data_IF_585387799594
#
_entry.id   IF_585387799594
#
_cell.length_a   1.000
_cell.length_b   1.000
_cell.length_c   1.000
_cell.angle_alpha   90.00
_cell.angle_beta   90.00
_cell.angle_gamma   90.00
#
_symmetry.space_group_name_H-M   'P 1'
#
loop_
_entity.id
_entity.type
_entity.pdbx_description
1 polymer ?
#
# COMPACT_ATOMS: atom_id res chain seq x y z
N UNK A 1 -22.47 -25.88 -24.27
CA UNK A 1 -22.36 -25.79 -22.82
C UNK A 1 -21.21 -26.04 -22.06
N UNK A 2 -20.28 -26.23 -22.91
CA UNK A 2 -18.32 -26.37 -22.56
C UNK A 2 -17.27 -25.59 -23.07
N UNK A 3 -17.77 -24.62 -23.31
CA UNK A 3 -16.62 -23.26 -23.49
C UNK A 3 -16.74 -21.95 -22.86
N UNK A 4 -17.45 -22.28 -21.73
CA UNK A 4 -17.61 -20.93 -21.07
C UNK A 4 -16.49 -21.49 -20.08
N UNK A 5 -16.25 -22.39 -19.25
CA UNK A 5 -15.86 -23.09 -17.76
C UNK A 5 -14.06 -22.76 -18.00
N UNK A 6 -13.49 -22.57 -19.08
CA UNK A 6 -11.94 -22.69 -19.45
C UNK A 6 -11.32 -21.09 -19.76
N UNK A 7 -12.09 -20.38 -19.65
CA UNK A 7 -11.89 -19.03 -19.69
C UNK A 7 -11.33 -18.15 -18.56
N UNK A 8 -12.26 -19.33 -17.56
CA UNK A 8 -12.66 -18.31 -16.14
C UNK A 8 -11.06 -19.19 -15.19
N UNK A 9 -10.65 -20.43 -15.68
CA UNK A 9 -9.34 -20.37 -15.05
C UNK A 9 -7.94 -19.78 -15.20
N UNK A 10 -8.14 -19.45 -16.97
CA UNK A 10 -6.61 -18.75 -17.11
C UNK A 10 -6.56 -17.06 -16.96
N UNK A 11 -7.88 -16.84 -16.28
CA UNK A 11 -7.56 -15.25 -15.88
C UNK A 11 -7.21 -15.26 -14.61
N UNK A 12 -7.15 -15.96 -13.49
CA UNK A 12 -6.63 -16.59 -12.30
C UNK A 12 -5.13 -16.27 -12.42
N UNK A 13 -4.57 -17.18 -13.56
CA UNK A 13 -2.91 -17.12 -13.75
C UNK A 13 -1.96 -15.90 -13.81
N UNK A 14 -2.88 -14.90 -14.40
CA UNK A 14 -2.33 -13.96 -14.77
C UNK A 14 -2.16 -12.87 -14.15
N UNK A 15 -2.55 -12.68 -12.43
CA UNK A 15 -2.48 -12.01 -11.74
C UNK A 15 -1.39 -11.67 -10.72
N UNK A 16 -0.40 -12.67 -10.76
CA UNK A 16 0.91 -13.42 -10.06
C UNK A 16 1.94 -12.87 -10.54
N UNK A 17 2.19 -12.37 -11.63
CA UNK A 17 3.55 -12.24 -12.17
C UNK A 17 4.30 -11.43 -11.46
N UNK A 18 5.56 -11.93 -10.73
CA UNK A 18 6.48 -10.88 -10.02
C UNK A 18 6.82 -9.38 -11.55
N UNK A 19 7.25 -8.48 -11.18
CA UNK A 19 7.63 -8.03 -12.28
C UNK A 19 8.87 -8.36 -12.50
N UNK A 20 9.32 -8.68 -14.25
CA UNK A 20 10.51 -9.01 -14.39
C UNK A 20 12.17 -8.77 -13.88
N UNK A 21 11.95 -7.46 -13.40
CA UNK A 21 12.58 -7.21 -12.46
C UNK A 21 13.26 -7.65 -11.08
N UNK A 22 11.99 -7.95 -10.13
CA UNK A 22 12.38 -9.27 -9.56
C UNK A 22 12.39 -10.64 -9.44
N UNK A 23 12.19 -10.93 -10.32
CA UNK A 23 12.68 -12.26 -11.27
C UNK A 23 13.77 -12.48 -11.23
N UNK A 24 14.56 -11.39 -11.58
CA UNK A 24 16.52 -11.25 -11.84
C UNK A 24 16.92 -10.74 -10.77
N UNK A 25 16.26 -10.76 -9.64
CA UNK A 25 17.14 -10.43 -8.41
C UNK A 25 17.85 -9.00 -8.62
N UNK A 26 17.83 -8.24 -9.15
CA UNK A 26 18.26 -7.00 -9.76
C UNK A 26 17.54 -5.68 -9.18
N UNK A 27 18.44 -5.38 -8.21
CA UNK A 27 17.63 -3.62 -7.65
C UNK A 27 17.75 -2.39 -8.56
N UNK A 28 16.84 -1.83 -9.04
CA UNK A 28 16.87 -0.54 -9.56
C UNK A 28 17.39 0.20 -9.01
N UNK A 29 18.45 1.29 -10.14
CA UNK A 29 19.44 2.67 -9.57
C UNK A 29 17.66 3.40 -9.15
N UNK A 30 17.88 4.18 -8.03
CA UNK A 30 16.86 5.56 -7.75
C UNK A 30 17.13 6.23 -8.74
N UNK A 31 16.07 6.99 -8.83
CA UNK A 31 15.85 8.53 -9.77
C UNK A 31 16.45 9.25 -9.71
N UNK A 32 17.15 10.06 -10.53
CA UNK A 32 17.87 11.13 -10.35
C UNK A 32 16.34 12.52 -9.31
N UNK A 33 17.04 12.70 -8.55
CA UNK A 33 16.47 13.70 -7.37
C UNK A 33 15.58 14.73 -8.61
N UNK A 34 16.18 15.29 -9.31
CA UNK A 34 15.39 16.49 -10.20
C UNK A 34 14.14 16.18 -11.01
N UNK A 35 14.18 14.72 -11.37
CA UNK A 35 13.09 13.86 -12.10
C UNK A 35 12.10 13.50 -11.01
N UNK A 36 12.58 12.96 -10.03
CA UNK A 36 11.88 12.33 -8.85
C UNK A 36 10.71 13.86 -8.46
N UNK A 37 11.03 14.82 -8.35
CA UNK A 37 10.20 15.76 -8.31
C UNK A 37 8.77 16.18 -9.37
N UNK A 38 9.40 15.13 -10.32
CA UNK A 38 8.44 15.35 -11.40
C UNK A 38 7.14 14.24 -11.45
N UNK A 39 7.44 13.58 -10.90
CA UNK A 39 6.68 12.16 -10.67
C UNK A 39 5.17 12.21 -9.87
N UNK A 40 4.18 11.68 -10.39
CA UNK A 40 3.00 12.42 -9.72
C UNK A 40 1.69 11.87 -10.47
N UNK A 41 0.17 12.09 -10.10
CA UNK A 41 -0.67 12.00 -11.06
C UNK A 41 -1.33 13.46 -11.70
N UNK A 42 -1.28 14.14 -13.00
CA UNK A 42 -1.74 15.24 -13.63
C UNK A 42 -2.78 14.87 -14.00
N UNK A 43 -3.99 16.06 -13.55
CA UNK A 43 -5.30 16.31 -14.57
C UNK A 43 -5.66 17.44 -14.90
N UNK A 44 -6.55 17.65 -15.80
CA UNK A 44 -6.94 18.95 -16.79
C UNK A 44 -7.74 18.64 -17.91
N UNK A 45 -8.49 19.13 -18.10
CA UNK A 45 -9.81 19.16 -19.75
C UNK A 45 -10.30 17.79 -19.42
N UNK A 46 -10.40 17.29 -18.05
CA UNK A 46 -11.12 16.21 -18.20
C UNK A 46 -10.62 14.61 -18.56
N UNK A 47 -9.35 14.96 -18.61
CA UNK A 47 -8.36 13.50 -18.61
C UNK A 47 -7.66 13.94 -17.52
N UNK A 48 -6.71 12.30 -17.06
CA UNK A 48 -5.69 12.67 -16.25
C UNK A 48 -4.52 11.34 -16.97
N UNK A 49 -3.53 11.10 -16.37
CA UNK A 49 -2.12 10.30 -16.53
C UNK A 49 -1.25 10.43 -15.75
N UNK A 50 -1.02 9.12 -15.32
CA UNK A 50 0.66 9.65 -14.42
C UNK A 50 1.82 9.86 -14.95
N UNK A 51 2.82 10.58 -14.57
CA UNK A 51 4.12 10.67 -15.01
C UNK A 51 4.53 9.97 -13.93
N UNK A 52 5.58 8.65 -13.96
CA UNK A 52 6.16 7.68 -13.33
C UNK A 52 7.99 7.83 -13.90
N UNK A 53 9.16 6.85 -13.23
CA UNK A 53 9.91 6.93 -13.82
C UNK A 53 10.13 5.24 -14.12
N UNK A 54 10.73 4.73 -15.02
CA UNK A 54 11.39 3.45 -14.94
C UNK A 54 12.39 3.30 -16.20
N UNK A 55 12.99 2.61 -15.37
CA UNK A 55 14.89 2.10 -15.92
C UNK A 55 15.30 3.46 -15.98
N UNK A 56 15.53 4.67 -15.21
CA UNK A 56 16.03 6.23 -15.57
C UNK A 56 15.43 7.00 -16.40
N UNK A 57 14.55 6.62 -17.00
CA UNK A 57 13.43 7.68 -17.97
C UNK A 57 12.08 7.78 -17.15
N UNK A 58 11.70 9.01 -17.78
CA UNK A 58 10.24 9.55 -17.81
C UNK A 58 9.77 8.97 -18.44
N UNK A 59 8.21 8.50 -17.92
CA UNK A 59 6.92 7.59 -19.00
C UNK A 59 5.94 8.70 -18.17
N UNK A 60 4.85 8.79 -19.26
CA UNK A 60 3.57 8.88 -19.12
C UNK A 60 3.02 8.04 -18.96
N UNK A 61 1.97 7.24 -18.23
CA UNK A 61 0.33 6.32 -18.37
C UNK A 61 -0.32 7.12 -19.19
N UNK A 62 -0.76 7.12 -19.92
CA UNK A 62 -1.87 7.98 -20.24
C UNK A 62 -3.52 7.00 -20.36
N UNK A 63 -4.19 7.35 -19.62
CA UNK A 63 -5.60 7.12 -19.05
C UNK A 63 -5.67 5.86 -18.07
N UNK A 64 -4.35 5.93 -17.38
CA UNK A 64 -4.40 5.59 -15.71
C UNK A 64 -6.02 5.86 -14.79
N UNK A 65 -6.49 4.49 -14.76
CA UNK A 65 -7.89 4.92 -13.92
C UNK A 65 -7.60 3.93 -13.16
N UNK A 66 -7.20 4.48 -11.30
CA UNK A 66 -6.75 3.72 -10.30
C UNK A 66 -7.92 2.62 -10.08
N UNK A 67 -9.17 2.67 -10.64
CA UNK A 67 -10.64 2.20 -10.59
C UNK A 67 -10.62 0.76 -11.38
N UNK A 68 -10.13 1.24 -12.69
CA UNK A 68 -10.19 0.27 -13.57
C UNK A 68 -9.49 -0.60 -13.85
N UNK A 69 -10.06 -1.83 -13.97
CA UNK A 69 -9.47 -3.28 -13.84
C UNK A 69 -8.62 -3.69 -15.04
N UNK A 70 -9.00 -3.04 -16.14
CA UNK A 70 -8.76 -2.86 -17.48
C UNK A 70 -6.98 -1.70 -18.00
N UNK A 71 -6.50 -1.49 -16.30
CA UNK A 71 -5.37 -0.47 -16.81
C UNK A 71 -4.01 -0.90 -17.55
N UNK A 72 -4.14 -2.76 -17.62
CA UNK A 72 -2.99 -2.92 -19.10
C UNK A 72 -3.33 -2.48 -19.82
N UNK A 73 -4.76 -1.55 -20.76
CA UNK A 73 -4.56 -1.43 -21.56
C UNK A 73 -4.25 0.51 -22.07
N UNK A 74 -3.23 0.90 -20.68
CA UNK A 74 -3.08 2.39 -20.21
C UNK A 74 -1.74 2.10 -21.19
N UNK A 75 -1.53 3.00 -22.13
CA UNK A 75 -0.53 3.98 -23.18
C UNK A 75 0.25 4.21 -22.28
N UNK A 76 1.69 3.72 -22.50
CA UNK A 76 2.73 4.40 -22.06
C UNK A 76 3.59 4.53 -22.94
N UNK A 77 4.19 6.32 -22.58
CA UNK A 77 5.32 6.50 -23.65
C UNK A 77 6.24 7.15 -22.87
N UNK A 78 7.31 6.75 -23.60
CA UNK A 78 8.78 7.40 -22.97
C UNK A 78 9.03 8.70 -23.21
N UNK A 79 9.87 9.61 -22.44
CA UNK A 79 9.79 11.32 -22.35
C UNK A 79 11.34 11.02 -22.79
N UNK A 80 11.42 11.65 -23.56
CA UNK A 80 13.26 11.70 -23.90
C UNK A 80 13.39 13.29 -23.46
N UNK A 81 14.33 13.79 -22.95
CA UNK A 81 14.63 14.79 -22.75
C UNK A 81 15.21 15.70 -23.29
N UNK A 82 14.96 16.91 -23.82
CA UNK A 82 15.45 17.89 -24.63
C UNK A 82 16.21 18.66 -23.99
N UNK A 83 15.66 19.58 -22.78
CA UNK A 83 16.66 20.27 -21.54
C UNK A 83 16.06 20.09 -20.19
N UNK A 84 16.17 21.43 -20.26
CA UNK A 84 15.32 21.32 -18.48
C UNK A 84 14.12 21.42 -19.14
N UNK A 85 13.06 20.89 -18.00
CA UNK A 85 12.02 20.55 -18.00
C UNK A 85 11.39 20.44 -19.31
N UNK A 86 11.68 20.11 -19.84
CA UNK A 86 10.75 20.17 -21.17
C UNK A 86 11.80 18.38 -21.83
N UNK A 87 10.72 18.02 -22.67
CA UNK A 87 10.96 16.34 -23.06
C UNK A 87 10.47 16.11 -24.18
N UNK A 88 10.52 15.28 -24.93
CA UNK A 88 9.59 14.94 -25.97
C UNK A 88 9.31 13.63 -25.78
N UNK A 89 7.97 13.49 -26.37
CA UNK A 89 7.26 12.10 -26.46
C UNK A 89 8.23 10.98 -27.36
N UNK A 90 8.58 9.92 -27.23
CA UNK A 90 9.11 9.09 -27.77
C UNK A 90 8.21 8.30 -29.02
N UNK A 91 8.11 7.88 -30.30
CA UNK A 91 7.65 7.60 -31.33
C UNK A 91 7.10 5.94 -31.03
N UNK A 92 7.78 5.84 -29.92
CA UNK A 92 7.45 4.05 -29.79
C UNK A 92 6.47 3.60 -29.06
N UNK A 93 5.16 4.21 -29.28
CA UNK A 93 3.85 3.85 -28.61
C UNK A 93 3.27 4.46 -29.85
N UNK A 94 1.83 3.26 -29.77
CA UNK A 94 0.67 3.54 -30.78
C UNK A 94 0.01 4.82 -30.77
N UNK A 95 0.60 5.98 -30.94
CA UNK A 95 -0.29 7.33 -30.66
C UNK A 95 0.27 8.25 -31.75
N UNK A 96 -0.54 8.27 -32.83
CA UNK A 96 -0.85 9.17 -33.92
C UNK A 96 -0.53 10.94 -33.35
N UNK A 97 0.24 11.53 -32.39
CA UNK A 97 0.54 12.19 -32.12
C UNK A 97 1.96 12.50 -32.20
N UNK A 98 2.70 12.77 -33.29
CA UNK A 98 3.68 12.65 -33.55
C UNK A 98 4.79 13.69 -32.97
N UNK A 99 4.96 14.70 -32.06
CA UNK A 99 5.56 15.99 -32.06
C UNK A 99 4.98 16.77 -30.82
N UNK A 100 4.57 15.94 -30.03
CA UNK A 100 3.78 16.50 -28.72
C UNK A 100 4.97 16.55 -27.74
N UNK A 101 5.65 17.49 -27.33
CA UNK A 101 6.44 18.35 -26.40
C UNK A 101 5.76 18.09 -24.93
N UNK A 102 6.45 18.11 -23.87
CA UNK A 102 6.06 17.97 -22.59
C UNK A 102 6.67 18.73 -21.51
N UNK A 103 6.06 19.60 -21.15
CA UNK A 103 6.87 20.91 -20.72
C UNK A 103 6.40 20.94 -19.33
N UNK A 104 7.35 20.76 -18.53
CA UNK A 104 6.78 20.95 -16.64
C UNK A 104 7.31 22.25 -16.20
N UNK A 105 6.59 22.70 -15.24
CA UNK A 105 6.81 23.82 -14.65
C UNK A 105 6.74 23.25 -12.91
N UNK A 106 7.73 24.17 -12.11
CA UNK A 106 7.99 23.83 -10.97
C UNK A 106 7.63 24.80 -10.10
N UNK A 107 7.27 24.07 -8.66
CA UNK A 107 7.52 25.36 -7.84
C UNK A 107 8.70 26.01 -7.36
N UNK A 108 9.43 26.61 -6.27
CA UNK A 108 9.91 27.53 -5.81
C UNK A 108 10.96 25.95 -5.00
N UNK A 109 9.96 24.78 -4.84
CA UNK A 109 11.17 23.98 -4.34
C UNK A 109 11.11 22.80 -5.13
N UNK A 110 11.41 23.10 -6.67
CA UNK A 110 11.52 21.93 -7.56
C UNK A 110 10.38 21.09 -7.85
N UNK A 111 9.03 21.02 -6.81
CA UNK A 111 8.03 20.44 -7.39
C UNK A 111 8.03 20.13 -8.93
N UNK A 112 6.88 19.42 -9.64
CA UNK A 112 6.38 19.70 -10.69
C UNK A 112 5.04 19.85 -10.02
N UNK A 113 4.46 20.99 -10.44
CA UNK A 113 3.19 21.90 -9.90
C UNK A 113 2.00 21.47 -11.48
N UNK A 114 2.97 21.53 -12.95
CA UNK A 114 2.01 21.42 -13.93
C UNK A 114 2.69 20.85 -14.86
N UNK A 115 2.19 20.77 -15.97
CA UNK A 115 2.84 20.29 -17.44
C UNK A 115 1.83 20.48 -18.64
N UNK A 116 2.44 20.82 -19.48
CA UNK A 116 1.68 21.42 -20.80
C UNK A 116 1.84 20.08 -21.96
N UNK A 117 1.28 19.40 -22.50
CA UNK A 117 1.19 18.69 -23.53
C UNK A 117 0.20 19.14 -24.92
N UNK A 118 0.40 19.10 -26.11
CA UNK A 118 0.04 19.28 -26.98
C UNK A 118 -0.89 20.93 -26.79
N UNK A 119 -0.08 21.69 -26.37
CA UNK A 119 -0.43 22.93 -25.47
C UNK A 119 -1.74 22.64 -24.61
N UNK A 120 -2.28 21.90 -24.19
CA UNK A 120 -2.99 21.94 -23.10
C UNK A 120 -2.49 21.68 -21.65
N UNK A 121 -2.95 22.78 -20.93
CA UNK A 121 -2.68 22.09 -19.04
C UNK A 121 -3.17 21.45 -18.22
N UNK A 122 -1.84 20.79 -17.76
CA UNK A 122 -2.59 19.60 -16.56
C UNK A 122 -2.16 20.23 -15.01
N UNK A 123 -2.63 20.21 -14.58
CA UNK A 123 -2.37 20.23 -13.01
C UNK A 123 -1.95 19.09 -12.16
N UNK A 124 -0.83 19.12 -11.13
CA UNK A 124 -0.30 18.01 -10.42
C UNK A 124 -1.14 17.40 -9.56
N UNK A 125 -1.60 16.63 -9.20
CA UNK A 125 -2.73 16.50 -7.77
C UNK A 125 -1.69 15.44 -6.82
N UNK A 126 -1.57 16.81 -5.83
CA UNK A 126 -0.79 16.16 -4.67
C UNK A 126 -1.66 14.93 -3.75
N UNK A 127 -0.60 14.31 -3.04
CA UNK A 127 -1.54 13.43 -1.87
C UNK A 127 -0.86 13.28 -1.03
N UNK A 128 -0.94 13.40 0.64
CA UNK A 128 -0.37 13.19 1.38
C UNK A 128 0.93 14.47 1.79
N UNK A 129 1.81 13.48 1.88
CA UNK A 129 3.46 14.41 2.18
C UNK A 129 3.67 14.79 1.16
N UNK A 130 3.13 14.85 0.02
CA UNK A 130 3.86 15.51 -0.88
C UNK A 130 3.16 16.98 -0.72
N UNK A 131 1.84 17.19 -0.22
CA UNK A 131 1.42 18.62 0.23
C UNK A 131 1.98 18.99 1.72
N UNK A 132 3.01 18.19 2.17
CA UNK A 132 2.82 18.80 3.50
C UNK A 132 1.90 18.60 4.32
N UNK A 133 0.85 18.38 3.83
CA UNK A 133 -0.42 17.38 4.69
C UNK A 133 -0.36 15.96 5.02
N UNK A 134 -0.62 15.40 6.08
CA UNK A 134 -0.19 14.06 6.26
C UNK A 134 -2.02 13.98 6.88
N UNK A 135 -2.33 12.78 5.97
CA UNK A 135 -3.73 12.43 6.04
C UNK A 135 -3.89 11.86 7.36
N UNK A 136 -5.56 13.40 7.99
CA UNK A 136 -5.87 13.02 9.14
C UNK A 136 -7.36 12.51 9.25
N UNK A 137 -8.04 12.06 10.05
CA UNK A 137 -9.69 12.11 10.12
C UNK A 137 -9.59 13.06 11.35
N UNK A 138 -10.82 13.55 10.94
CA UNK A 138 -11.36 14.27 11.76
C UNK A 138 -12.60 13.77 12.32
N UNK A 139 -12.57 13.13 13.14
CA UNK A 139 -13.09 12.05 14.23
C UNK A 139 -14.78 12.51 14.51
N UNK A 140 -16.16 11.94 14.41
CA UNK A 140 -17.23 12.18 14.90
C UNK A 140 -17.54 13.02 15.89
N UNK A 141 -16.68 12.29 17.42
CA UNK A 141 -16.58 12.30 18.31
C UNK A 141 -15.19 12.01 19.13
N UNK A 142 -14.79 12.96 20.07
CA UNK A 142 -13.61 12.41 20.92
C UNK A 142 -13.04 10.45 21.23
N UNK A 143 -12.42 9.84 20.57
CA UNK A 143 -11.82 8.80 20.85
C UNK A 143 -12.06 8.22 22.16
N UNK A 144 -11.79 9.58 23.35
CA UNK A 144 -11.81 8.81 24.55
C UNK A 144 -13.22 8.48 24.82
N UNK A 145 -14.68 9.45 23.94
CA UNK A 145 -16.07 9.54 24.01
C UNK A 145 -16.65 7.67 23.64
N UNK A 146 -15.92 7.53 22.35
CA UNK A 146 -16.46 6.76 21.71
C UNK A 146 -15.69 4.96 22.52
N UNK A 147 -14.22 4.91 23.05
CA UNK A 147 -14.18 4.46 23.65
C UNK A 147 -15.02 3.76 24.80
N UNK A 148 -15.43 4.63 25.37
CA UNK A 148 -16.40 4.07 26.61
C UNK A 148 -17.81 3.94 25.42
N UNK A 149 -17.91 4.33 24.68
CA UNK A 149 -19.20 3.81 23.97
C UNK A 149 -19.06 2.52 23.43
N UNK A 150 -17.69 1.98 23.16
CA UNK A 150 -17.65 0.56 22.55
C UNK A 150 -17.33 -0.46 23.41
N UNK A 151 -17.00 0.06 24.66
CA UNK A 151 -16.70 -0.83 25.72
C UNK A 151 -17.47 -1.65 26.15
N UNK A 152 -18.97 -1.72 26.01
CA UNK A 152 -19.86 -2.42 26.33
C UNK A 152 -20.71 -3.30 25.05
N UNK A 153 -19.51 -2.90 23.78
CA UNK A 153 -20.40 -3.57 22.63
C UNK A 153 -19.83 -4.92 22.56
N UNK A 154 -20.77 -6.04 22.18
CA UNK A 154 -21.01 -6.97 21.72
C UNK A 154 -20.24 -7.67 20.81
N UNK A 155 -19.73 -8.12 20.34
CA UNK A 155 -18.60 -9.25 19.17
C UNK A 155 -19.71 -9.48 18.72
N UNK A 156 -20.02 -9.97 16.95
CA UNK A 156 -20.68 -10.55 16.24
C UNK A 156 -20.32 -12.30 17.11
N UNK A 157 -21.68 -12.92 16.67
CA UNK A 157 -21.81 -14.40 17.07
C UNK A 157 -20.60 -15.08 16.21
N UNK A 158 -19.94 -15.60 16.49
CA UNK A 158 -18.95 -16.05 15.97
C UNK A 158 -19.73 -17.69 15.63
N UNK A 159 -19.02 -18.26 14.66
CA UNK A 159 -19.53 -19.33 13.66
C UNK A 159 -18.47 -20.28 13.73
N UNK A 160 -17.08 -19.54 13.14
CA UNK A 160 -15.75 -20.55 13.27
C UNK A 160 -15.61 -21.28 13.98
N UNK A 161 -14.69 -22.13 13.47
CA UNK A 161 -14.62 -23.50 14.49
C UNK A 161 -13.09 -23.22 15.29
N UNK A 162 -12.47 -22.56 14.88
CA UNK A 162 -10.64 -22.33 15.34
C UNK A 162 -10.92 -21.22 16.23
N UNK A 163 -10.04 -20.96 17.46
CA UNK A 163 -9.89 -19.68 18.08
C UNK A 163 -8.10 -19.80 17.62
N UNK A 164 -7.62 -18.56 17.20
CA UNK A 164 -5.99 -18.51 16.66
C UNK A 164 -5.46 -18.46 18.36
N UNK A 165 -3.75 -18.82 18.34
CA UNK A 165 -3.05 -19.02 19.01
C UNK A 165 -2.11 -18.08 18.58
N UNK A 166 -2.80 -16.98 19.27
CA UNK A 166 -2.01 -15.64 19.54
C UNK A 166 -0.30 -15.52 20.17
N UNK A 167 0.70 -15.86 19.23
CA UNK A 167 2.09 -15.74 19.56
C UNK A 167 2.90 -14.25 19.16
N UNK A 168 4.16 -13.80 20.54
CA UNK A 168 4.48 -13.02 20.53
C UNK A 168 5.73 -12.80 19.15
N UNK A 169 5.27 -11.21 18.38
CA UNK A 169 6.43 -11.43 17.00
C UNK A 169 7.90 -11.01 17.84
N UNK A 170 7.89 -10.66 19.17
CA UNK A 170 9.59 -10.03 19.23
C UNK A 170 10.71 -10.72 19.28
N UNK A 171 10.47 -12.24 19.52
CA UNK A 171 11.62 -13.09 19.07
C UNK A 171 11.65 -13.69 17.60
N UNK A 172 11.18 -13.04 16.71
CA UNK A 172 11.18 -13.32 15.41
C UNK A 172 12.61 -12.27 14.74
N UNK A 173 13.81 -12.47 14.48
CA UNK A 173 14.58 -12.18 14.44
C UNK A 173 14.35 -11.25 12.87
N UNK A 174 14.77 -10.27 12.73
CA UNK A 174 14.32 -9.28 11.31
C UNK A 174 13.66 -8.17 11.36
N UNK A 175 12.58 -8.49 12.58
CA UNK A 175 11.43 -7.26 12.68
C UNK A 175 11.68 -6.38 13.55
N UNK A 176 11.22 -5.39 12.72
CA UNK A 176 10.92 -3.83 13.59
C UNK A 176 9.75 -3.92 13.98
N UNK A 177 8.97 -2.46 15.27
CA UNK A 177 8.15 -2.48 15.62
C UNK A 177 7.82 -0.74 15.51
N UNK A 178 6.68 -0.61 14.33
CA UNK A 178 6.58 0.68 14.24
C UNK A 178 4.79 0.77 14.08
N UNK A 179 4.80 0.23 15.72
CA UNK A 179 2.99 0.13 15.57
C UNK A 179 2.17 1.08 15.21
N UNK A 180 2.12 1.94 14.40
CA UNK A 180 1.18 2.62 14.52
C UNK A 180 -0.29 3.02 14.86
N UNK A 181 -0.98 2.06 15.30
CA UNK A 181 -2.12 2.19 16.25
C UNK A 181 -1.73 2.59 17.83
N UNK A 182 -0.67 2.02 18.22
CA UNK A 182 -0.36 2.19 19.27
C UNK A 182 0.32 3.46 19.76
N UNK A 183 0.38 4.21 18.97
CA UNK A 183 0.82 6.01 18.84
C UNK A 183 -0.15 7.19 18.38
N UNK A 184 0.24 8.35 18.18
CA UNK A 184 -0.32 9.29 17.56
C UNK A 184 0.23 9.33 15.94
N UNK A 185 1.50 8.57 15.54
CA UNK A 185 1.76 8.09 14.11
C UNK A 185 0.67 7.71 13.49
N UNK A 186 -0.64 8.07 13.10
CA UNK A 186 -1.44 7.10 12.39
C UNK A 186 -2.53 8.51 11.55
N UNK A 187 -3.69 8.06 10.97
CA UNK A 187 -5.20 8.90 10.99
C UNK A 187 -5.16 9.68 11.47
N UNK A 188 -5.87 8.17 12.79
CA UNK A 188 -6.49 9.09 13.67
C UNK A 188 -5.49 10.23 14.93
N UNK A 189 -4.44 10.66 14.72
CA UNK A 189 -3.59 11.53 15.84
C UNK A 189 -3.41 11.19 17.15
N UNK A 190 -3.92 9.86 17.46
CA UNK A 190 -4.13 9.63 18.65
C UNK A 190 -3.77 7.84 18.49
N UNK A 191 -3.20 7.62 19.81
CA UNK A 191 -3.50 6.04 19.98
C UNK A 191 -5.15 5.72 20.32
N UNK A 192 -4.94 4.06 19.15
CA UNK A 192 -6.65 3.50 19.61
C UNK A 192 -5.98 2.42 20.74
N UNK A 193 -5.48 1.90 20.67
CA UNK A 193 -4.70 0.62 21.81
C UNK A 193 -3.20 1.00 22.36
N UNK A 194 -3.67 0.59 23.48
CA UNK A 194 -2.46 0.40 24.94
C UNK A 194 -1.43 -1.05 24.44
N UNK A 195 -0.18 -0.48 23.89
CA UNK A 195 0.42 -1.96 23.59
C UNK A 195 1.91 -1.66 22.83
N UNK A 196 2.70 -2.43 23.60
CA UNK A 196 4.29 -1.87 22.16
C UNK A 196 4.69 -3.10 21.61
N UNK A 197 3.39 -4.23 21.73
CA UNK A 197 3.76 -5.93 21.30
C UNK A 197 2.79 -6.05 20.18
N UNK A 198 3.19 -6.99 19.45
CA UNK A 198 2.59 -7.80 18.28
C UNK A 198 2.28 -8.81 18.02
N UNK A 199 1.25 -9.51 18.19
CA UNK A 199 1.02 -10.97 17.55
C UNK A 199 0.50 -10.91 16.71
N UNK A 200 0.27 -12.13 16.28
CA UNK A 200 -0.23 -13.33 15.38
C UNK A 200 -0.52 -14.75 15.58
N UNK A 201 -1.37 -15.31 15.08
CA UNK A 201 -1.76 -16.47 15.03
C UNK A 201 -0.57 -17.30 14.33
N UNK A 202 -0.13 -18.41 15.63
CA UNK A 202 1.19 -18.67 15.33
C UNK A 202 1.28 -19.27 13.84
N UNK A 203 0.81 -19.80 13.05
CA UNK A 203 1.24 -20.30 11.70
C UNK A 203 1.52 -18.89 10.96
N UNK A 204 0.38 -18.06 10.98
CA UNK A 204 1.16 -16.82 10.65
C UNK A 204 1.93 -16.25 10.91
N UNK A 205 2.51 -16.49 12.20
CA UNK A 205 3.80 -15.43 12.54
C UNK A 205 5.27 -16.66 12.20
N UNK A 206 4.91 -17.85 12.23
CA UNK A 206 5.95 -18.98 11.25
C UNK A 206 6.47 -18.51 10.01
N UNK A 207 5.31 -18.56 9.28
CA UNK A 207 5.26 -17.70 7.83
C UNK A 207 5.76 -16.74 7.71
N UNK A 208 5.63 -15.46 8.85
CA UNK A 208 6.16 -14.29 8.56
C UNK A 208 7.52 -14.32 8.99
N UNK A 209 8.19 -15.32 9.86
CA UNK A 209 9.88 -15.24 10.47
C UNK A 209 10.70 -16.21 8.97
N UNK A 210 9.87 -16.45 7.99
CA UNK A 210 10.12 -17.31 6.95
C UNK A 210 10.36 -16.46 5.86
N UNK A 211 9.35 -15.61 5.89
CA UNK A 211 9.56 -14.33 4.97
C UNK A 211 10.64 -12.91 5.32
N UNK A 212 10.92 -12.71 6.57
CA UNK A 212 11.84 -11.70 7.20
C UNK A 212 13.30 -12.83 7.04
N UNK A 213 13.12 -14.16 6.94
CA UNK A 213 14.45 -14.77 6.22
C UNK A 213 15.03 -14.54 4.97
N UNK A 214 14.15 -14.69 4.34
CA UNK A 214 14.35 -14.50 2.95
C UNK A 214 14.66 -13.06 2.38
N UNK A 215 13.58 -11.97 2.85
CA UNK A 215 14.20 -10.92 2.53
C UNK A 215 15.32 -10.27 3.21
N UNK A 216 16.38 -11.03 4.32
CA UNK A 216 17.55 -10.53 4.11
C UNK A 216 18.15 -11.01 3.34
N UNK A 217 18.04 -12.10 2.55
CA UNK A 217 19.07 -12.48 1.21
C UNK A 217 19.17 -11.13 0.34
N UNK A 218 17.94 -10.06 0.47
CA UNK A 218 18.08 -8.97 -0.71
C UNK A 218 18.20 -7.72 0.76
N UNK A 219 18.76 -7.97 1.61
CA UNK A 219 19.26 -6.78 2.87
C UNK A 219 17.91 -5.95 3.43
N UNK A 220 16.72 -7.01 3.47
CA UNK A 220 15.88 -5.92 3.82
C UNK A 220 15.22 -6.74 5.13
N UNK A 221 15.11 -5.86 6.29
CA UNK A 221 14.15 -6.62 7.44
C UNK A 221 12.71 -6.39 7.25
N UNK A 222 11.50 -6.62 8.08
CA UNK A 222 10.15 -6.15 8.18
C UNK A 222 9.94 -5.06 9.42
N UNK A 223 9.47 -4.23 9.02
CA UNK A 223 8.88 -3.50 9.71
C UNK A 223 7.10 -3.79 10.09
N UNK A 224 6.70 -3.87 11.23
CA UNK A 224 5.15 -4.00 12.13
C UNK A 224 4.91 -2.98 12.33
N UNK A 225 3.67 -2.52 11.21
CA UNK A 225 2.79 -1.54 11.49
C UNK A 225 1.68 -1.33 12.04
N UNK A 226 0.87 -2.80 12.09
CA UNK A 226 -0.01 -3.68 12.92
C UNK A 226 -0.26 -5.19 12.53
N UNK A 227 -0.89 -5.50 13.69
CA UNK A 227 -0.88 -7.19 13.54
C UNK A 227 -2.26 -7.78 14.18
N UNK A 228 -2.15 -8.41 14.98
CA UNK A 228 -3.94 -8.69 15.64
C UNK A 228 -3.64 -7.66 16.32
N UNK A 229 -5.59 -7.03 16.25
CA UNK A 229 -6.00 -5.98 16.77
C UNK A 229 -7.79 -6.85 16.77
N UNK A 230 -7.65 -6.26 18.58
CA UNK A 230 -8.93 -6.54 19.13
C UNK A 230 -10.35 -5.79 18.41
N UNK A 231 -11.14 -6.97 18.29
CA UNK A 231 -12.21 -6.29 17.95
C UNK A 231 -12.78 -4.89 18.27
N UNK A 232 -13.26 -4.83 19.75
CA UNK A 232 -13.49 -3.50 19.82
C UNK A 232 -12.56 -2.66 19.46
N UNK A 233 -10.67 -2.47 19.08
CA UNK A 233 -10.11 -1.23 18.46
C UNK A 233 -10.52 -1.29 16.85
N UNK A 234 -11.22 -2.23 16.52
CA UNK A 234 -11.70 -2.15 14.96
C UNK A 234 -12.79 -1.23 14.53
N UNK A 235 -13.14 -1.60 15.80
CA UNK A 235 -15.18 -0.73 15.69
C UNK A 235 -14.74 0.61 16.55
N UNK A 236 -14.19 1.29 17.60
CA UNK A 236 -13.73 2.37 17.96
C UNK A 236 -13.20 2.83 17.01
N UNK A 237 -12.03 2.42 15.67
CA UNK A 237 -12.04 2.75 14.64
C UNK A 237 -12.87 3.16 13.79
N UNK A 238 -13.93 2.22 13.44
CA UNK A 238 -14.89 2.33 12.25
C UNK A 238 -16.19 3.32 13.08
N UNK A 239 -16.00 3.35 14.18
CA UNK A 239 -17.37 4.09 14.84
C UNK A 239 -16.72 5.68 14.91
N UNK A 240 -14.81 6.46 14.71
CA UNK A 240 -14.72 7.66 14.30
C UNK A 240 -14.45 7.90 13.37
N UNK A 241 -15.05 7.04 12.00
CA UNK A 241 -14.94 7.60 10.97
C UNK A 241 -16.32 8.69 10.62
N UNK A 242 -16.18 9.93 10.00
CA UNK A 242 -17.34 10.32 9.32
C UNK A 242 -18.09 9.15 8.04
N UNK A 243 -19.39 9.27 8.35
CA UNK A 243 -20.35 8.39 6.98
C UNK A 243 -19.64 7.88 6.06
N UNK A 244 -19.07 9.30 5.33
CA UNK A 244 -18.84 9.41 4.28
C UNK A 244 -17.48 8.29 3.95
N UNK A 245 -16.52 8.58 5.10
CA UNK A 245 -15.48 7.68 5.17
C UNK A 245 -15.61 6.33 5.67
N UNK A 246 -16.83 5.84 6.12
CA UNK A 246 -17.27 4.65 6.50
C UNK A 246 -16.29 2.93 5.87
N UNK A 247 -16.61 3.53 4.19
CA UNK A 247 -16.11 2.56 3.67
C UNK A 247 -14.41 2.23 3.88
N UNK A 248 -13.74 3.09 4.02
CA UNK A 248 -12.13 2.71 4.30
C UNK A 248 -11.61 1.59 5.41
N UNK A 249 -12.80 1.16 6.04
CA UNK A 249 -12.44 0.39 6.68
C UNK A 249 -13.55 -1.28 6.84
N UNK A 250 -13.73 -2.18 7.20
CA UNK A 250 -14.76 -3.26 7.26
C UNK A 250 -15.41 -2.62 8.43
N UNK A 251 -17.17 -3.05 7.83
CA UNK A 251 -17.86 -2.85 9.17
C UNK A 251 -17.53 -3.82 10.36
N UNK A 252 -17.95 -3.15 11.46
CA UNK A 252 -17.66 -4.72 12.77
C UNK A 252 -18.45 -5.90 12.83
N UNK A 253 -19.12 -5.42 12.14
CA UNK A 253 -20.09 -6.95 11.90
C UNK A 253 -19.65 -8.01 11.28
N UNK A 254 -18.69 -7.10 10.08
CA UNK A 254 -18.02 -8.52 8.97
C UNK A 254 -16.80 -8.69 9.83
N UNK A 255 -16.46 -8.13 10.58
CA UNK A 255 -14.88 -8.16 11.42
C UNK A 255 -13.60 -7.51 10.16
N UNK A 256 -12.58 -7.98 10.79
CA UNK A 256 -11.24 -7.77 9.89
C UNK A 256 -10.38 -8.79 10.28
N UNK A 257 -10.18 -9.09 9.07
CA UNK A 257 -8.57 -10.10 9.27
C UNK A 257 -7.34 -10.29 10.15
N UNK A 258 -7.13 -9.03 10.77
CA UNK A 258 -6.56 -8.54 11.96
C UNK A 258 -7.22 -9.07 13.55
N UNK A 259 -8.07 -9.04 13.54
CA UNK A 259 -9.29 -9.60 14.42
C UNK A 259 -8.89 -10.87 14.82
N UNK A 260 -8.92 -11.80 13.86
CA UNK A 260 -8.24 -13.02 14.02
C UNK A 260 -6.97 -13.61 13.84
N UNK A 261 -5.86 -12.62 14.15
CA UNK A 261 -4.64 -12.89 14.21
C UNK A 261 -3.83 -13.36 12.61
N UNK A 262 -4.75 -13.40 11.63
CA UNK A 262 -4.40 -13.89 10.29
C UNK A 262 -3.66 -12.60 9.54
N UNK A 263 -3.98 -11.19 9.54
CA UNK A 263 -3.18 -10.10 8.86
C UNK A 263 -2.02 -9.54 9.91
N UNK A 264 -1.27 -8.84 8.71
CA UNK A 264 0.01 -8.35 9.30
C UNK A 264 -0.16 -7.02 8.35
N UNK A 265 0.13 -5.80 9.21
CA UNK A 265 0.25 -4.30 7.82
C UNK A 265 1.89 -4.59 7.85
N UNK A 266 2.60 -4.22 7.38
CA UNK A 266 4.06 -4.46 7.04
C UNK A 266 4.82 -3.08 6.14
N UNK A 267 6.36 -3.18 6.31
CA UNK A 267 6.83 -2.41 5.17
C UNK A 267 8.65 -3.03 5.35
N UNK A 268 9.19 -2.42 4.64
CA UNK A 268 10.44 -2.58 4.56
C UNK A 268 11.37 -1.86 5.91
N UNK A 269 12.72 -2.08 6.19
CA UNK A 269 13.85 -1.40 6.24
C UNK A 269 15.10 -1.95 5.71
N UNK A 270 16.36 -1.19 5.78
CA UNK A 270 17.61 -1.75 5.32
C UNK A 270 18.28 -1.98 6.47
N UNK A 271 18.69 -3.64 6.32
CA UNK A 271 19.28 -4.11 7.28
C UNK A 271 21.26 -3.67 7.82
N UNK A 272 21.69 -2.71 6.85
CA UNK A 272 22.77 -2.15 7.27
C UNK A 272 22.30 -1.11 7.56
N UNK A 273 21.54 0.21 7.27
CA UNK A 273 21.47 1.04 7.52
C UNK A 273 20.38 1.25 9.44
N UNK A 274 19.70 0.41 9.48
CA UNK A 274 18.39 -0.14 10.22
C UNK A 274 17.47 1.45 9.65
N UNK A 275 17.51 1.80 8.79
CA UNK A 275 16.44 3.09 8.33
C UNK A 275 15.40 2.26 7.51
N UNK A 276 13.87 2.26 7.62
CA UNK A 276 13.26 2.61 6.84
C UNK A 276 13.53 2.92 5.40
N UNK A 277 13.18 1.71 4.49
CA UNK A 277 12.98 2.39 3.44
C UNK A 277 11.17 3.67 2.81
N UNK A 278 11.61 3.95 1.82
CA UNK A 278 10.80 5.07 1.56
C UNK A 278 10.25 3.95 0.37
N UNK A 279 8.42 3.48 0.78
CA UNK A 279 7.86 3.28 0.07
C UNK A 279 7.32 4.24 -0.65
N UNK A 280 6.03 3.42 -2.06
CA UNK A 280 5.51 4.28 -2.55
C UNK A 280 4.37 5.50 -1.67
N UNK A 281 3.97 4.47 -0.77
CA UNK A 281 2.69 5.96 0.17
C UNK A 281 3.53 5.70 1.51
N UNK A 282 2.76 6.25 2.27
CA UNK A 282 2.62 6.23 3.20
C UNK A 282 1.58 5.34 3.95
N UNK A 283 1.78 4.62 5.23
CA UNK A 283 0.57 4.23 5.63
C UNK A 283 -0.88 4.77 5.88
N UNK A 284 -1.96 3.99 5.74
CA UNK A 284 -3.47 4.87 5.65
C UNK A 284 -3.67 5.71 4.63
N UNK A 285 -2.79 6.14 3.89
CA UNK A 285 -2.56 7.09 2.98
C UNK A 285 -3.66 6.99 1.71
N UNK A 286 -5.10 7.70 2.04
CA UNK A 286 -6.17 7.62 1.23
C UNK A 286 -5.77 8.03 -0.51
N UNK A 287 -5.31 7.64 -0.86
CA UNK A 287 -4.43 7.78 -2.32
C UNK A 287 -4.79 6.48 -3.31
N UNK A 288 -4.15 6.85 -4.93
CA UNK A 288 -4.17 5.59 -5.51
C UNK A 288 -2.97 5.07 -5.05
N UNK A 289 -1.95 5.61 -4.60
CA UNK A 289 -0.47 5.08 -4.22
C UNK A 289 -0.52 3.69 -3.07
N UNK A 290 -1.71 3.96 -2.57
CA UNK A 290 -1.90 2.58 -1.65
C UNK A 290 -2.08 1.56 -2.22
N UNK A 291 -3.09 1.29 -3.42
CA UNK A 291 -3.00 0.03 -4.48
C UNK A 291 -1.82 -0.62 -4.33
N UNK A 292 -2.04 -2.15 -3.90
CA UNK A 292 -1.00 -3.14 -4.13
C UNK A 292 -0.33 -3.02 -5.75
N UNK A 293 -1.28 -2.62 -6.44
CA UNK A 293 -0.81 -2.93 -8.01
C UNK A 293 -0.32 -0.85 -8.83
N UNK A 294 -0.54 -0.21 -8.03
CA UNK A 294 -0.17 0.85 -8.03
C UNK A 294 1.41 1.06 -9.27
N UNK A 295 1.09 1.67 -10.53
CA UNK A 295 2.49 1.40 -11.39
C UNK A 295 3.07 3.02 -11.14
N UNK A 296 2.74 3.79 -10.31
CA UNK A 296 3.58 5.17 -10.44
C UNK A 296 4.77 4.76 -9.85
N UNK A 297 5.63 6.57 -8.98
CA UNK A 297 6.65 6.10 -8.28
C UNK A 297 8.05 5.71 -9.24
N UNK A 298 8.39 5.56 -8.50
CA UNK A 298 10.62 5.45 -9.13
C UNK A 298 9.98 3.75 -9.68
N UNK A 299 11.17 3.34 -10.29
CA UNK A 299 11.11 1.82 -10.64
C UNK A 299 11.79 0.82 -9.13
N UNK A 300 12.53 1.88 -8.40
CA UNK A 300 12.95 1.22 -6.95
C UNK A 300 11.73 1.27 -6.40
N UNK A 301 11.12 2.03 -6.11
CA UNK A 301 9.29 1.97 -4.64
C UNK A 301 8.92 0.69 -5.43
N UNK A 302 8.29 0.53 -6.94
CA UNK A 302 7.78 -0.52 -7.39
C UNK A 302 8.30 -2.06 -7.18
N UNK A 303 9.75 -1.78 -7.40
CA UNK A 303 10.89 -3.25 -7.12
C UNK A 303 10.58 -3.48 -5.97
N UNK A 304 11.17 -2.40 -4.77
CA UNK A 304 11.05 -2.77 -3.08
C UNK A 304 9.46 -3.08 -2.54
N UNK A 305 7.91 -2.70 -3.31
CA UNK A 305 6.95 -3.37 -3.13
C UNK A 305 6.78 -4.30 -3.67
N UNK A 306 6.87 -4.61 -4.94
CA UNK A 306 6.97 -6.33 -5.45
C UNK A 306 7.90 -7.13 -5.22
N UNK A 307 9.04 -6.83 -4.53
CA UNK A 307 9.70 -7.56 -3.50
C UNK A 307 8.89 -7.95 -2.43
N UNK A 308 8.72 -7.25 -1.93
CA UNK A 308 8.04 -7.45 -0.44
C UNK A 308 6.76 -8.56 -0.48
N UNK A 309 5.47 -8.46 -1.57
CA UNK A 309 4.81 -8.54 -1.82
C UNK A 309 5.01 -10.24 -2.37
N UNK A 310 5.86 -10.37 -3.39
CA UNK A 310 6.47 -11.45 -3.65
C UNK A 310 6.79 -12.54 -2.44
N UNK A 311 7.77 -11.78 -1.80
CA UNK A 311 8.03 -12.95 -0.15
C UNK A 311 7.14 -13.69 0.89
N UNK A 312 6.10 -12.37 0.55
CA UNK A 312 5.27 -13.20 1.62
C UNK A 312 4.25 -13.71 0.85
N UNK A 313 3.79 -13.93 -0.45
CA UNK A 313 3.02 -14.63 -1.26
C UNK A 313 3.89 -15.96 -1.26
N UNK A 314 4.97 -15.63 -0.93
CA UNK A 314 5.74 -17.17 -1.23
C UNK A 314 5.25 -18.38 0.27
N UNK A 315 5.42 -17.50 1.31
CA UNK A 315 5.02 -17.98 2.37
C UNK A 315 3.40 -17.89 2.42
N UNK A 316 2.45 -17.70 1.88
CA UNK A 316 1.13 -18.41 1.91
C UNK A 316 0.63 -16.96 2.39
N UNK A 317 0.78 -15.48 2.35
CA UNK A 317 0.11 -14.53 2.33
C UNK A 317 -0.42 -13.40 1.28
N UNK A 318 -1.49 -12.80 1.21
CA UNK A 318 -2.01 -12.75 0.06
C UNK A 318 -2.49 -10.96 0.36
N UNK A 319 -1.41 -10.16 -0.47
CA UNK A 319 -1.81 -8.95 -0.72
C UNK A 319 -3.29 -8.08 -0.31
N UNK A 320 -3.48 -7.32 -0.19
CA UNK A 320 -4.79 -6.72 -0.04
C UNK A 320 -4.56 -6.10 -1.96
N UNK A 321 -5.04 -5.75 -2.61
CA UNK A 321 -5.40 -4.62 -3.59
C UNK A 321 -5.78 -3.77 -3.25
N UNK A 322 -6.21 -3.12 -2.40
CA UNK A 322 -6.21 -2.07 -1.65
C UNK A 322 -5.47 -1.10 -0.90
N UNK A 323 -4.42 -1.99 -0.85
CA UNK A 323 -3.39 -1.93 0.44
C UNK A 323 -2.25 -2.45 0.25
N UNK A 324 -1.03 -1.86 0.00
CA UNK A 324 0.06 -2.91 -0.30
C UNK A 324 0.60 -3.46 0.87
N UNK A 325 0.59 -2.78 2.02
CA UNK A 325 0.95 -3.18 3.15
C UNK A 325 0.33 -4.03 3.77
N UNK A 326 -0.84 -4.37 3.40
CA UNK A 326 -1.78 -5.09 4.29
C UNK A 326 -1.66 -6.76 3.27
N UNK A 327 -1.31 -7.54 4.37
CA UNK A 327 -0.99 -9.12 3.66
C UNK A 327 -1.92 -10.12 4.69
N UNK A 328 -3.45 -10.48 4.59
CA UNK A 328 -4.01 -11.79 4.87
C UNK A 328 -3.50 -12.89 4.68
N UNK A 329 -3.07 -14.06 5.83
CA UNK A 329 -2.47 -15.37 5.66
C UNK A 329 -3.61 -16.17 5.18
N UNK A 330 -2.96 -17.34 4.30
CA UNK A 330 -4.09 -17.74 4.04
C UNK A 330 -4.24 -19.20 4.60
N UNK A 331 -4.90 -19.12 6.14
CA UNK A 331 -4.31 -20.33 6.74
C UNK A 331 -5.17 -21.86 6.45
N UNK A 332 -6.51 -21.41 5.55
CA UNK A 332 -7.12 -22.53 4.74
C UNK A 332 -8.43 -23.13 5.83
N UNK A 333 -8.14 -22.65 6.49
CA UNK A 333 -8.89 -22.07 8.31
C UNK A 333 -9.83 -21.45 8.70
N UNK A 334 -11.20 -21.23 9.10
CA UNK A 334 -11.98 -20.42 9.51
C UNK A 334 -11.59 -20.10 10.95
N UNK A 335 -11.20 -18.94 10.98
CA UNK A 335 -11.30 -18.47 12.60
C UNK A 335 -11.94 -17.39 13.33
N UNK A 336 -12.14 -17.95 14.40
CA UNK A 336 -12.67 -16.88 15.49
C UNK A 336 -12.32 -14.94 14.99
N UNK A 337 -13.33 -14.06 15.36
CA UNK A 337 -12.62 -12.77 15.77
C UNK A 337 -12.45 -12.91 17.39
N UNK A 338 -11.50 -12.35 17.76
CA UNK A 338 -10.96 -11.76 19.10
C UNK A 338 -11.02 -10.84 19.63
N UNK A 339 -11.28 -10.61 20.92
CA UNK A 339 -11.43 -9.47 21.58
C UNK A 339 -10.86 -9.40 22.76
N UNK A 340 -9.46 -9.75 22.22
CA UNK A 340 -8.34 -10.31 23.45
C UNK A 340 -7.48 -8.89 23.99
N UNK A 341 -7.68 -8.37 24.87
CA UNK A 341 -6.90 -6.79 25.24
C UNK A 341 -5.26 -7.27 25.06
N UNK A 342 -4.36 -6.25 24.70
CA UNK A 342 -2.85 -6.44 24.56
C UNK A 342 -2.26 -6.84 26.03
N UNK A 343 -2.98 -6.10 27.39
CA UNK A 343 -2.65 -6.57 28.90
C UNK A 343 -2.84 -7.81 29.19
N UNK A 344 -3.49 -8.60 28.61
CA UNK A 344 -4.39 -10.07 28.66
C UNK A 344 -3.15 -11.13 27.72
N UNK A 345 -2.41 -11.07 27.00
CA UNK A 345 -1.61 -11.29 26.19
C UNK A 345 -0.01 -11.35 26.70
N UNK A 346 0.95 -12.62 27.15
CA UNK A 346 2.01 -12.64 27.47
C UNK A 346 3.45 -12.68 26.70
#
# INVERSE_FOLDING_TARGET
MIFRLFLSLMCALLFQMPSLAVANGVQPKDCQLDEKYLLGLYAGNGEQFLVREQNGMLNVVYRYLPDDKDYQKSNVFTLVKDHYDAYQISETGSLTHTEASVKFERDKDGHGISCIIGGNRYTRVFFGPEKGDYFKIKTTKSLDSLRQDVQNANMPVQTAPNVAELVNLAAIPGLKFDLRYATANNCFSAPLYEGSKAYLNRNAAEALERVAKRLSDYGFGLVIWDAYRPWKVSKLAYEALPKEQKSLLPAPEKGSPHNTGNAVDVSLYNLKTGEAIQMISDFDEPSPRQYGAFVGGTSLERWERDLLQQMMSIEGFNCSDMEWWHFDFDSKESYQLLDIPFSALH
#
